data_IF_218583493876
#
_entry.id   IF_218583493876
#
_cell.length_a   1.000
_cell.length_b   1.000
_cell.length_c   1.000
_cell.angle_alpha   90.00
_cell.angle_beta   90.00
_cell.angle_gamma   90.00
#
_symmetry.space_group_name_H-M   'P 1'
#
loop_
_entity.id
_entity.type
_entity.pdbx_description
1 polymer ?
#
# COMPACT_ATOMS: atom_id res chain seq x y z
N UNK A 1 -26.38 2.25 1.83
CA UNK A 1 -25.73 3.63 1.64
C UNK A 1 -24.17 2.67 0.83
N UNK A 2 -24.28 3.11 -0.57
CA UNK A 2 -22.81 3.34 -1.25
C UNK A 2 -21.65 4.15 -1.09
N UNK A 3 -20.68 3.53 -1.02
CA UNK A 3 -19.78 4.28 -0.36
C UNK A 3 -19.13 5.81 -1.89
N UNK A 4 -18.98 6.91 -1.25
CA UNK A 4 -19.02 8.07 -2.12
C UNK A 4 -17.93 7.62 -3.40
N UNK A 5 -18.20 8.15 -4.75
CA UNK A 5 -17.64 8.76 -5.89
C UNK A 5 -16.20 9.35 -5.53
N UNK A 6 -15.26 9.26 -6.28
CA UNK A 6 -14.00 10.23 -6.36
C UNK A 6 -14.40 11.58 -6.27
N UNK A 7 -15.29 12.35 -6.89
CA UNK A 7 -15.79 13.44 -7.19
C UNK A 7 -16.58 14.25 -6.07
N UNK A 8 -17.13 12.79 -5.11
CA UNK A 8 -17.91 13.66 -4.04
C UNK A 8 -16.72 13.57 -2.60
N UNK A 9 -15.93 12.90 -2.68
CA UNK A 9 -15.02 12.55 -1.90
C UNK A 9 -13.93 13.72 -1.73
N UNK A 10 -13.66 13.85 -3.26
CA UNK A 10 -12.70 15.13 -3.40
C UNK A 10 -13.49 16.54 -2.43
N UNK A 11 -14.10 16.86 -2.77
CA UNK A 11 -15.43 17.72 -2.52
C UNK A 11 -15.69 17.74 -0.99
N UNK A 12 -15.34 16.77 -0.22
CA UNK A 12 -16.28 16.37 0.87
C UNK A 12 -15.37 17.40 2.26
N UNK A 13 -15.74 17.63 3.43
CA UNK A 13 -15.39 18.08 4.05
C UNK A 13 -14.50 16.79 5.22
N UNK A 14 -13.21 16.62 4.75
CA UNK A 14 -12.48 15.03 4.92
C UNK A 14 -12.16 16.07 6.68
N UNK A 15 -12.01 16.84 7.00
CA UNK A 15 -11.72 17.10 8.40
C UNK A 15 -12.35 17.02 9.60
N UNK A 16 -14.27 16.95 9.45
CA UNK A 16 -15.50 16.85 10.31
C UNK A 16 -15.05 14.83 10.47
N UNK A 17 -14.19 14.25 10.01
CA UNK A 17 -14.23 12.85 10.36
C UNK A 17 -12.76 12.43 11.26
N UNK A 18 -12.87 13.48 11.91
CA UNK A 18 -11.49 13.47 12.58
C UNK A 18 -10.25 12.71 12.01
N UNK A 19 -10.08 13.27 10.70
CA UNK A 19 -8.40 12.91 10.08
C UNK A 19 -7.98 13.92 10.80
N UNK A 20 -6.49 13.71 10.81
CA UNK A 20 -5.10 14.30 10.67
C UNK A 20 -5.54 15.47 9.56
N UNK A 21 -5.03 16.54 9.35
CA UNK A 21 -5.32 17.49 8.42
C UNK A 21 -4.52 16.80 7.26
N UNK A 22 -2.81 16.52 7.50
CA UNK A 22 -2.05 15.88 6.35
C UNK A 22 -2.88 14.58 5.71
N UNK A 23 -3.46 13.76 6.42
CA UNK A 23 -4.09 12.98 6.02
C UNK A 23 -5.69 12.80 5.49
N UNK A 24 -6.08 14.30 5.57
CA UNK A 24 -7.68 14.46 4.83
C UNK A 24 -7.08 15.40 3.58
N UNK A 25 -5.81 16.06 3.89
CA UNK A 25 -5.05 16.82 2.38
C UNK A 25 -4.73 15.14 1.35
N UNK A 26 -3.90 14.13 1.83
CA UNK A 26 -3.95 13.30 1.28
C UNK A 26 -5.04 12.34 0.62
N UNK A 27 -6.16 12.36 1.30
CA UNK A 27 -6.98 11.46 0.81
C UNK A 27 -8.05 12.18 -0.28
N UNK A 28 -8.30 13.69 -0.24
CA UNK A 28 -8.42 14.57 -0.52
C UNK A 28 -7.46 14.86 -2.41
N UNK A 29 -6.00 14.45 -2.48
CA UNK A 29 -5.06 14.67 -3.48
C UNK A 29 -5.87 12.97 -4.03
N UNK A 30 -5.98 12.39 -3.54
CA UNK A 30 -6.13 10.45 -4.03
C UNK A 30 -7.55 11.36 -4.78
N UNK A 31 -8.51 11.30 -3.87
CA UNK A 31 -9.80 11.21 -4.63
C UNK A 31 -9.61 12.35 -5.88
N UNK A 32 -9.04 13.52 -6.30
CA UNK A 32 -9.27 14.17 -7.09
C UNK A 32 -8.11 13.80 -8.14
N UNK A 33 -7.09 12.97 -7.78
CA UNK A 33 -6.52 12.58 -9.10
C UNK A 33 -7.41 11.64 -9.64
N UNK A 34 -8.06 10.62 -9.26
CA UNK A 34 -8.97 9.66 -9.38
C UNK A 34 -10.27 10.27 -10.45
N UNK A 35 -10.99 11.33 -9.92
CA UNK A 35 -11.99 11.78 -10.44
C UNK A 35 -11.75 12.51 -11.86
N UNK A 36 -9.99 12.86 -11.90
CA UNK A 36 -9.44 13.70 -12.91
C UNK A 36 -9.25 12.91 -13.84
N UNK A 37 -8.85 11.49 -13.63
CA UNK A 37 -8.39 10.23 -14.18
C UNK A 37 -6.81 10.36 -14.41
N UNK A 38 -6.39 10.83 -13.30
CA UNK A 38 -4.68 10.79 -13.44
C UNK A 38 -4.33 9.69 -12.80
N UNK A 39 -5.18 8.75 -11.50
CA UNK A 39 -4.82 7.85 -11.35
C UNK A 39 -5.86 7.07 -11.71
N UNK A 40 -5.69 5.62 -12.15
CA UNK A 40 -6.73 5.01 -12.31
C UNK A 40 -6.51 3.36 -11.37
N UNK A 41 -8.00 2.80 -10.52
CA UNK A 41 -7.81 1.68 -9.92
C UNK A 41 -8.14 0.52 -10.93
N UNK A 42 -8.32 0.99 -12.19
CA UNK A 42 -8.96 -0.43 -13.19
C UNK A 42 -8.11 -1.71 -12.96
N UNK A 43 -8.12 -2.84 -13.55
CA UNK A 43 -7.41 -3.87 -13.52
C UNK A 43 -6.41 -4.01 -14.90
N UNK A 44 -5.33 -4.29 -15.32
CA UNK A 44 -4.40 -4.14 -16.53
C UNK A 44 -3.44 -3.28 -16.30
N UNK A 45 -3.07 -2.54 -15.72
CA UNK A 45 -2.10 -1.55 -15.23
C UNK A 45 -0.91 -2.12 -15.18
N UNK A 46 -0.01 -1.46 -15.52
CA UNK A 46 1.58 -2.06 -14.98
C UNK A 46 1.68 -1.33 -13.58
N UNK A 47 2.38 -2.49 -12.84
CA UNK A 47 2.75 -1.91 -10.97
C UNK A 47 4.07 -0.65 -11.09
N UNK A 48 5.11 -0.49 -12.29
CA UNK A 48 5.74 0.49 -11.72
C UNK A 48 5.22 2.00 -12.54
N UNK A 49 4.18 1.95 -13.08
CA UNK A 49 3.42 3.16 -13.40
C UNK A 49 2.66 3.46 -12.51
N UNK A 50 1.60 2.71 -11.93
CA UNK A 50 0.57 2.61 -10.79
C UNK A 50 1.87 3.77 -9.49
N UNK A 51 2.84 2.98 -9.57
CA UNK A 51 3.83 3.21 -8.59
C UNK A 51 3.90 4.40 -8.57
N UNK A 52 4.71 4.94 -9.42
CA UNK A 52 4.69 6.13 -9.71
C UNK A 52 3.83 7.45 -9.73
N UNK A 53 2.70 6.98 -10.44
CA UNK A 53 0.96 7.64 -10.10
C UNK A 53 1.27 8.15 -8.75
N UNK A 54 1.09 7.24 -7.86
CA UNK A 54 0.56 7.18 -6.59
C UNK A 54 1.64 8.00 -5.87
N UNK A 55 2.89 7.93 -6.03
CA UNK A 55 3.85 8.42 -4.79
C UNK A 55 4.26 9.71 -5.59
N UNK A 56 3.84 10.00 -6.84
CA UNK A 56 3.45 11.32 -7.06
C UNK A 56 2.27 12.30 -6.21
N UNK A 57 1.84 11.85 -5.44
CA UNK A 57 0.76 12.53 -4.74
C UNK A 57 1.32 12.79 -3.42
N UNK A 58 1.09 14.02 -2.92
CA UNK A 58 1.45 14.59 -1.56
C UNK A 58 0.69 13.19 -0.01
N UNK A 59 1.70 12.99 0.59
CA UNK A 59 1.56 12.38 1.49
C UNK A 59 1.60 10.65 1.44
N UNK A 60 1.95 9.97 0.02
CA UNK A 60 1.83 8.52 -0.61
C UNK A 60 3.08 8.21 -0.38
N UNK A 61 3.82 7.28 0.29
CA UNK A 61 5.06 7.15 0.12
C UNK A 61 5.36 5.48 -0.45
N UNK A 62 6.50 5.09 -0.91
CA UNK A 62 6.29 3.89 -1.37
C UNK A 62 5.46 2.92 -0.65
N UNK A 63 5.62 2.39 0.50
CA UNK A 63 4.46 1.80 1.54
C UNK A 63 3.32 1.58 0.60
N UNK A 64 2.73 3.02 1.37
CA UNK A 64 1.39 2.95 0.94
C UNK A 64 0.81 2.62 -0.46
N UNK A 65 1.67 3.14 -1.11
CA UNK A 65 1.42 2.87 -2.91
C UNK A 65 1.48 1.46 -3.32
N UNK A 66 2.87 0.75 -2.83
CA UNK A 66 2.30 -0.97 -2.77
C UNK A 66 0.94 -1.23 -2.00
N UNK A 67 0.69 -0.92 -0.59
CA UNK A 67 -0.31 -0.95 -0.45
C UNK A 67 -1.55 -1.00 -1.11
N UNK A 68 -1.62 -0.01 -1.85
CA UNK A 68 -3.00 0.32 -3.03
C UNK A 68 -3.01 -0.89 -3.95
N UNK A 69 -2.01 -1.39 -4.39
CA UNK A 69 -1.60 -1.73 -5.62
C UNK A 69 -1.65 -3.31 -5.00
N UNK A 70 -1.92 -3.50 -3.97
CA UNK A 70 -2.45 -5.16 -3.80
C UNK A 70 -3.86 -5.54 -3.15
N UNK A 71 -4.39 -3.93 -2.67
CA UNK A 71 -5.68 -3.77 -1.87
C UNK A 71 -6.50 -3.31 -3.08
N UNK A 72 -6.30 -2.06 -4.01
CA UNK A 72 -6.91 -1.42 -4.66
C UNK A 72 -7.45 -1.93 -6.53
N UNK A 73 -5.76 -2.79 -6.85
CA UNK A 73 -5.58 -2.98 -7.63
C UNK A 73 -5.71 -4.74 -8.08
N UNK A 74 -5.70 -5.63 -6.64
CA UNK A 74 -5.48 -7.12 -6.57
C UNK A 74 -4.20 -6.96 -7.41
N UNK A 75 -3.08 -6.57 -7.81
CA UNK A 75 -1.62 -6.61 -8.24
C UNK A 75 -0.70 -7.54 -7.72
N UNK A 76 -0.69 -8.91 -8.01
CA UNK A 76 -0.43 -10.29 -7.51
C UNK A 76 1.52 -9.81 -7.04
N UNK A 77 2.03 -9.03 -8.07
CA UNK A 77 3.36 -8.52 -7.88
C UNK A 77 4.36 -7.40 -7.10
N UNK A 78 3.07 -6.50 -6.28
CA UNK A 78 3.41 -5.80 -5.58
C UNK A 78 3.99 -6.10 -4.14
N UNK A 79 5.01 -5.52 -3.64
CA UNK A 79 5.73 -6.12 -2.50
C UNK A 79 5.99 -4.74 -1.67
N UNK A 80 5.75 -4.00 -0.57
CA UNK A 80 6.07 -3.19 0.42
C UNK A 80 7.41 -3.34 1.15
N UNK A 81 8.66 -3.52 0.55
CA UNK A 81 9.64 -3.57 0.98
C UNK A 81 10.52 -2.97 1.98
N UNK A 82 9.63 -2.03 3.06
CA UNK A 82 9.76 -0.79 3.75
C UNK A 82 9.00 -1.53 4.81
N UNK A 83 8.22 -2.23 4.82
CA UNK A 83 7.24 -2.71 6.03
C UNK A 83 8.31 -3.35 7.30
N UNK A 84 7.83 -2.89 7.77
CA UNK A 84 8.56 -3.16 9.42
C UNK A 84 8.74 -4.67 9.55
N UNK A 85 7.35 -5.28 9.29
CA UNK A 85 7.15 -6.44 9.58
C UNK A 85 7.52 -7.55 9.04
N UNK A 86 7.71 -7.02 7.40
CA UNK A 86 8.24 -8.15 6.63
C UNK A 86 10.13 -8.23 6.68
N UNK A 87 10.89 -6.94 7.53
CA UNK A 87 11.80 -6.81 7.27
C UNK A 87 11.99 -8.02 8.55
N UNK A 88 11.48 -7.42 9.56
CA UNK A 88 11.52 -8.70 11.02
C UNK A 88 11.60 -9.84 10.73
N UNK A 89 10.36 -10.57 9.84
CA UNK A 89 10.19 -11.89 9.35
C UNK A 89 11.38 -12.01 8.85
N UNK A 90 11.84 -11.56 7.73
CA UNK A 90 12.50 -12.78 6.83
C UNK A 90 13.92 -12.49 7.65
N UNK A 91 14.41 -11.45 8.03
CA UNK A 91 15.62 -11.36 9.12
C UNK A 91 15.95 -11.53 10.32
N UNK A 92 14.49 -12.28 10.57
CA UNK A 92 15.07 -12.57 12.28
C UNK A 92 16.36 -13.06 12.06
N UNK A 93 16.99 -13.51 13.80
CA UNK A 93 16.89 -12.35 14.95
C UNK A 93 16.99 -11.25 14.42
N UNK A 94 17.80 -10.57 13.16
CA UNK A 94 17.95 -9.22 13.02
C UNK A 94 17.53 -8.48 11.95
N UNK A 95 16.84 -7.58 11.82
CA UNK A 95 16.00 -6.84 10.94
C UNK A 95 16.86 -6.53 9.71
N UNK A 96 16.40 -7.22 8.47
CA UNK A 96 16.33 -6.72 7.17
C UNK A 96 16.32 -5.22 6.76
N UNK A 97 17.46 -4.80 6.14
CA UNK A 97 17.19 -2.86 5.11
C UNK A 97 16.14 -3.62 4.24
N UNK A 98 15.18 -2.28 4.20
CA UNK A 98 14.43 -2.51 2.63
C UNK A 98 14.91 -3.17 1.72
N UNK A 99 16.12 -2.57 0.92
CA UNK A 99 17.23 -2.93 0.18
C UNK A 99 16.99 -4.71 0.10
N UNK A 100 17.64 -5.25 1.05
CA UNK A 100 17.68 -6.82 1.16
C UNK A 100 16.30 -7.31 1.52
N UNK A 101 15.25 -6.57 1.95
CA UNK A 101 13.91 -7.06 1.43
C UNK A 101 13.36 -7.35 0.56
N UNK A 102 13.93 -6.30 -0.37
CA UNK A 102 13.37 -6.08 -1.53
C UNK A 102 14.17 -6.90 -2.45
N UNK A 103 15.14 -7.38 -2.17
CA UNK A 103 16.10 -8.31 -2.87
C UNK A 103 15.93 -10.13 -2.83
N UNK A 104 15.37 -10.30 -1.32
CA UNK A 104 14.42 -11.54 -1.46
C UNK A 104 13.21 -11.54 -1.98
N UNK A 105 12.62 -10.56 -2.30
CA UNK A 105 10.99 -10.93 -2.80
C UNK A 105 11.26 -11.28 -4.20
N UNK A 106 12.60 -11.22 -4.89
CA UNK A 106 12.85 -11.39 -6.62
C UNK A 106 12.26 -12.61 -6.73
N UNK A 107 12.81 -13.84 -5.96
CA UNK A 107 12.26 -15.00 -6.14
C UNK A 107 11.18 -15.60 -5.63
N UNK A 108 10.18 -14.75 -5.43
CA UNK A 108 8.47 -14.86 -5.42
C UNK A 108 8.19 -14.35 -6.77
N UNK A 109 8.81 -13.62 -7.42
CA UNK A 109 7.82 -13.25 -8.55
C UNK A 109 7.34 -14.08 -9.77
N UNK A 110 6.18 -13.81 -10.36
CA UNK A 110 5.21 -12.72 -10.36
C UNK A 110 4.29 -12.74 -9.01
N UNK A 111 4.62 -13.22 -7.66
CA UNK A 111 3.60 -13.50 -7.25
C UNK A 111 3.73 -13.14 -5.17
N UNK A 112 4.50 -11.62 -5.32
CA UNK A 112 5.32 -11.21 -4.05
C UNK A 112 4.05 -10.70 -3.18
N UNK A 113 2.65 -10.15 -3.96
CA UNK A 113 1.68 -9.88 -2.72
C UNK A 113 1.13 -10.96 -2.10
N UNK A 114 1.36 -12.37 -2.51
CA UNK A 114 0.89 -13.66 -1.65
C UNK A 114 1.62 -13.92 -0.81
N UNK A 115 3.22 -13.47 -1.28
CA UNK A 115 4.30 -13.77 0.02
C UNK A 115 4.22 -13.19 1.18
N UNK A 116 3.86 -11.71 0.83
CA UNK A 116 3.47 -10.64 1.87
C UNK A 116 2.32 -11.16 2.64
N UNK A 117 1.32 -11.25 2.29
CA UNK A 117 0.32 -11.99 3.40
C UNK A 117 0.28 -13.42 3.95
N UNK A 118 1.04 -14.24 3.46
CA UNK A 118 1.82 -15.17 4.29
C UNK A 118 2.44 -14.81 5.26
N UNK A 119 3.62 -13.80 5.23
CA UNK A 119 4.78 -13.35 6.39
C UNK A 119 3.57 -12.63 7.01
N UNK A 120 2.61 -11.61 6.96
CA UNK A 120 1.94 -10.80 7.93
C UNK A 120 1.66 -11.76 8.62
N UNK A 121 0.53 -12.93 8.30
CA UNK A 121 0.01 -13.75 9.28
C UNK A 121 1.04 -14.65 9.67
N UNK A 122 2.10 -15.17 9.24
CA UNK A 122 3.17 -15.76 10.16
C UNK A 122 3.80 -15.06 11.52
N UNK A 123 3.81 -13.75 11.38
CA UNK A 123 4.28 -12.44 12.11
C UNK A 123 3.10 -12.29 13.31
N UNK A 124 1.87 -12.94 13.13
CA UNK A 124 0.72 -12.36 13.55
C UNK A 124 0.61 -13.67 14.66
N UNK A 125 0.45 -15.02 14.06
CA UNK A 125 1.04 -16.12 14.82
C UNK A 125 2.21 -16.24 15.80
N UNK A 126 3.17 -16.16 15.57
CA UNK A 126 3.80 -15.71 16.54
C UNK A 126 4.03 -14.91 17.45
N UNK A 127 3.30 -13.58 17.40
CA UNK A 127 2.83 -13.15 18.63
C UNK A 127 1.67 -13.53 19.44
N UNK A 128 0.72 -14.09 18.83
CA UNK A 128 -0.16 -15.28 19.95
C UNK A 128 0.25 -16.29 20.60
N UNK A 129 1.52 -16.94 20.09
CA UNK A 129 2.35 -18.08 20.89
C UNK A 129 3.70 -17.41 21.84
N UNK A 130 3.47 -16.06 22.12
CA UNK A 130 4.04 -15.38 23.32
C UNK A 130 3.21 -14.86 24.41
N UNK A 131 2.19 -14.84 24.23
CA UNK A 131 1.11 -14.10 24.85
C UNK A 131 0.74 -15.46 26.33
#
# INVERSE_FOLDING_TARGET
RSFPTPDQLADAPLEQLGLPRAGAATLRALASACAQGQLHCGAGQRLPDFLAACTALPGIGPWTAHYLAMRALSHPDAFPAGDLILQQVLGAPERLSARATDARSQAWRPWCAYAVLHLWHLANDRKDTRA
#
